data_IF_530294899549
#
_entry.id   IF_530294899549
#
_cell.length_a   1.000
_cell.length_b   1.000
_cell.length_c   1.000
_cell.angle_alpha   90.00
_cell.angle_beta   90.00
_cell.angle_gamma   90.00
#
_symmetry.space_group_name_H-M   'P 1'
#
loop_
_entity.id
_entity.type
_entity.pdbx_description
1 polymer ?
2 non-polymer ?
3 non-polymer ?
4 non-polymer ?
5 non-polymer ?
6 water ?
#
# COMPACT_ATOMS: atom_id res chain seq x y z
N UNK A 18 20.02 -3.52 -5.76
CA UNK A 18 19.12 -4.66 -6.02
C UNK A 18 18.61 -4.62 -7.49
N UNK A 19 17.43 -5.21 -7.75
CA UNK A 19 16.59 -4.92 -8.95
C UNK A 19 15.49 -3.94 -8.61
N UNK A 20 15.55 -3.38 -7.39
CA UNK A 20 14.50 -2.48 -6.84
C UNK A 20 15.15 -1.20 -6.31
N UNK A 21 15.95 -0.52 -7.14
CA UNK A 21 16.69 0.67 -6.69
C UNK A 21 16.16 1.91 -7.42
N UNK A 22 15.68 1.82 -8.66
CA UNK A 22 15.26 3.01 -9.47
C UNK A 22 13.75 2.93 -9.68
N UNK A 23 13.07 4.05 -9.59
CA UNK A 23 11.65 4.20 -9.93
C UNK A 23 11.59 4.92 -11.26
N UNK A 24 10.84 4.32 -12.19
CA UNK A 24 10.63 4.92 -13.51
C UNK A 24 9.13 5.15 -13.68
N UNK A 25 8.75 6.01 -14.62
CA UNK A 25 7.36 6.21 -15.03
C UNK A 25 6.87 4.88 -15.59
N UNK A 26 5.77 4.37 -15.10
CA UNK A 26 5.17 3.10 -15.53
C UNK A 26 4.79 3.17 -17.03
N UNK A 27 4.41 4.34 -17.53
CA UNK A 27 3.85 4.49 -18.88
C UNK A 27 4.96 4.57 -19.91
N UNK A 28 6.13 5.11 -19.59
CA UNK A 28 7.14 5.43 -20.65
C UNK A 28 8.56 5.07 -20.22
N UNK A 29 8.87 4.82 -18.92
CA UNK A 29 10.26 4.50 -18.55
C UNK A 29 11.11 5.66 -18.11
N UNK A 30 10.58 6.88 -18.16
CA UNK A 30 11.32 8.08 -17.68
C UNK A 30 11.86 7.83 -16.28
N UNK A 31 13.13 8.17 -16.05
CA UNK A 31 13.77 8.05 -14.73
C UNK A 31 13.14 9.05 -13.76
N UNK A 32 12.65 8.61 -12.59
CA UNK A 32 11.91 9.54 -11.69
C UNK A 32 12.58 9.60 -10.32
N UNK A 33 12.85 8.47 -9.67
CA UNK A 33 13.37 8.55 -8.30
C UNK A 33 14.11 7.25 -7.93
N UNK A 34 14.40 7.07 -6.63
CA UNK A 34 15.21 5.93 -6.16
C UNK A 34 14.59 5.49 -4.85
N UNK A 35 14.74 4.21 -4.49
CA UNK A 35 14.26 3.73 -3.18
C UNK A 35 15.05 4.48 -2.09
N UNK A 36 16.33 4.72 -2.33
CA UNK A 36 17.23 5.43 -1.38
C UNK A 36 16.66 6.81 -1.02
N UNK A 37 15.79 7.38 -1.83
CA UNK A 37 15.31 8.77 -1.70
C UNK A 37 13.92 8.78 -1.06
N UNK A 38 13.42 7.64 -0.62
CA UNK A 38 12.14 7.59 0.13
C UNK A 38 12.31 8.38 1.42
N UNK A 39 11.25 9.06 1.84
CA UNK A 39 11.25 9.96 3.01
C UNK A 39 10.12 9.50 3.94
N UNK A 40 10.41 9.01 5.17
CA UNK A 40 9.34 8.78 6.16
C UNK A 40 8.66 10.04 6.71
N UNK A 43 5.78 9.39 10.42
CA UNK A 43 6.95 8.49 10.30
C UNK A 43 6.70 7.29 9.38
N UNK A 44 6.11 7.53 8.22
CA UNK A 44 5.86 6.50 7.18
C UNK A 44 6.14 7.14 5.82
N UNK A 45 6.74 6.37 4.88
CA UNK A 45 6.92 6.86 3.49
C UNK A 45 5.57 6.77 2.76
N UNK A 46 4.67 5.87 3.17
CA UNK A 46 3.35 5.67 2.50
C UNK A 46 2.21 6.41 3.21
N UNK A 47 1.42 7.18 2.44
CA UNK A 47 0.23 7.96 2.89
C UNK A 47 -0.93 7.66 1.97
N UNK A 48 -2.09 7.30 2.48
CA UNK A 48 -3.26 7.03 1.59
C UNK A 48 -4.22 8.19 1.75
N UNK A 49 -4.53 8.88 0.67
CA UNK A 49 -5.30 10.15 0.72
C UNK A 49 -6.40 10.13 -0.34
N UNK A 50 -7.41 10.99 -0.21
CA UNK A 50 -8.52 11.20 -1.17
C UNK A 50 -8.51 12.67 -1.57
N UNK A 51 -8.70 12.95 -2.85
CA UNK A 51 -8.92 14.34 -3.35
C UNK A 51 -10.41 14.64 -3.25
N UNK A 52 -10.83 15.89 -3.53
CA UNK A 52 -12.24 16.25 -3.42
C UNK A 52 -13.16 15.53 -4.43
N UNK A 53 -12.60 14.97 -5.51
CA UNK A 53 -13.33 14.11 -6.47
C UNK A 53 -13.39 12.67 -5.96
N UNK A 54 -12.90 12.43 -4.75
CA UNK A 54 -12.99 11.13 -4.06
C UNK A 54 -11.98 10.12 -4.58
N UNK A 55 -11.05 10.51 -5.44
CA UNK A 55 -10.01 9.61 -5.98
C UNK A 55 -9.05 9.29 -4.83
N UNK A 56 -8.81 8.00 -4.61
CA UNK A 56 -7.85 7.49 -3.59
C UNK A 56 -6.49 7.38 -4.26
N UNK A 57 -5.46 7.87 -3.59
CA UNK A 57 -4.06 7.77 -4.04
C UNK A 57 -3.25 7.16 -2.91
N UNK A 58 -2.39 6.22 -3.28
CA UNK A 58 -1.39 5.65 -2.34
C UNK A 58 -0.11 6.38 -2.65
N UNK A 59 0.25 7.32 -1.80
CA UNK A 59 1.34 8.30 -2.07
C UNK A 59 2.57 7.82 -1.33
N UNK A 60 3.69 7.72 -2.03
CA UNK A 60 5.02 7.51 -1.41
C UNK A 60 5.72 8.87 -1.39
N UNK A 61 6.22 9.27 -0.23
CA UNK A 61 6.99 10.54 -0.10
C UNK A 61 8.47 10.29 -0.43
N UNK A 62 9.03 11.12 -1.30
CA UNK A 62 10.46 11.12 -1.67
C UNK A 62 11.08 12.46 -1.31
N UNK A 63 12.33 12.46 -0.88
CA UNK A 63 13.09 13.71 -0.66
C UNK A 63 13.38 14.35 -2.02
N UNK A 64 13.52 13.53 -3.05
CA UNK A 64 14.11 13.95 -4.33
C UNK A 64 13.46 13.13 -5.42
N UNK A 65 13.30 13.77 -6.58
CA UNK A 65 12.79 13.17 -7.82
C UNK A 65 13.35 14.00 -8.97
N UNK A 66 13.33 13.44 -10.14
CA UNK A 66 13.82 14.06 -11.41
C UNK A 66 12.86 13.62 -12.52
N UNK A 67 13.02 14.17 -13.73
CA UNK A 67 12.28 13.74 -14.93
C UNK A 67 10.80 14.15 -14.87
N UNK A 68 10.42 14.99 -13.93
CA UNK A 68 9.03 15.50 -13.78
C UNK A 68 8.94 16.84 -14.50
N UNK A 69 7.72 17.28 -14.75
CA UNK A 69 7.41 18.67 -15.13
C UNK A 69 6.37 19.18 -14.12
N UNK A 70 6.72 20.22 -13.37
CA UNK A 70 5.85 20.82 -12.31
C UNK A 70 5.04 21.90 -13.00
N UNK A 71 3.72 21.83 -12.89
CA UNK A 71 2.78 22.64 -13.71
C UNK A 71 2.19 23.73 -12.82
N UNK A 72 2.28 24.98 -13.24
CA UNK A 72 1.64 26.10 -12.54
C UNK A 72 2.42 26.54 -11.33
N UNK A 73 1.76 27.26 -10.44
CA UNK A 73 2.34 27.80 -9.21
C UNK A 73 1.72 27.03 -8.06
N UNK A 74 2.37 26.99 -6.89
CA UNK A 74 1.87 26.23 -5.76
C UNK A 74 0.49 26.69 -5.31
N UNK A 75 -0.25 25.79 -4.68
CA UNK A 75 -1.57 26.03 -4.04
C UNK A 75 -1.56 25.30 -2.68
N UNK A 76 -2.09 25.92 -1.65
CA UNK A 76 -2.34 25.26 -0.35
C UNK A 76 -3.72 24.60 -0.32
N UNK A 77 -4.57 24.78 -1.35
CA UNK A 77 -5.98 24.30 -1.32
C UNK A 77 -6.00 22.77 -1.13
N UNK A 78 -6.66 22.26 -0.09
CA UNK A 78 -6.88 20.81 0.11
C UNK A 78 -5.56 20.08 0.33
N UNK A 79 -4.48 20.75 0.70
CA UNK A 79 -3.18 20.08 0.90
C UNK A 79 -3.35 18.97 1.95
N UNK A 80 -2.85 17.79 1.64
CA UNK A 80 -2.84 16.62 2.55
C UNK A 80 -1.75 16.78 3.61
N UNK A 81 -0.79 17.67 3.41
CA UNK A 81 0.39 17.79 4.31
C UNK A 81 0.40 19.18 4.92
N UNK A 82 0.26 19.25 6.25
CA UNK A 82 0.09 20.52 6.99
C UNK A 82 1.27 21.42 6.69
N UNK A 83 1.03 22.66 6.24
CA UNK A 83 2.07 23.67 6.03
C UNK A 83 2.67 23.63 4.64
N UNK A 84 2.24 22.70 3.76
CA UNK A 84 2.83 22.56 2.41
C UNK A 84 1.81 22.98 1.35
N UNK A 85 2.33 23.65 0.32
CA UNK A 85 1.62 23.98 -0.92
C UNK A 85 2.06 23.01 -2.01
N UNK A 86 1.17 22.66 -2.92
CA UNK A 86 1.45 21.61 -3.92
C UNK A 86 1.45 22.21 -5.31
N UNK A 87 2.23 21.60 -6.17
CA UNK A 87 2.17 21.75 -7.64
C UNK A 87 2.02 20.35 -8.22
N UNK A 88 1.17 20.22 -9.22
CA UNK A 88 1.02 18.97 -10.00
C UNK A 88 2.37 18.62 -10.64
N UNK A 89 2.79 17.36 -10.47
CA UNK A 89 4.00 16.80 -11.08
C UNK A 89 3.55 15.83 -12.18
N UNK A 90 3.79 16.20 -13.44
CA UNK A 90 3.66 15.25 -14.55
C UNK A 90 5.01 14.57 -14.81
N UNK A 91 4.94 13.41 -15.43
CA UNK A 91 6.09 12.80 -16.12
C UNK A 91 6.52 13.85 -17.16
N UNK A 92 7.78 14.27 -17.14
CA UNK A 92 8.31 15.26 -18.09
C UNK A 92 8.34 14.67 -19.47
N UNK A 93 8.35 13.37 -19.58
CA UNK A 93 8.42 12.68 -20.90
C UNK A 93 7.01 12.53 -21.49
N UNK A 94 6.11 11.84 -20.81
CA UNK A 94 4.83 11.35 -21.37
C UNK A 94 3.63 12.13 -20.86
N UNK A 95 3.77 12.98 -19.84
CA UNK A 95 2.65 13.82 -19.39
C UNK A 95 1.76 13.14 -18.35
N UNK A 96 2.03 11.88 -18.03
CA UNK A 96 1.27 11.08 -17.04
C UNK A 96 1.32 11.82 -15.70
N UNK A 97 0.19 11.92 -15.00
CA UNK A 97 0.17 12.58 -13.67
C UNK A 97 0.81 11.63 -12.64
N UNK A 98 2.00 11.93 -12.16
CA UNK A 98 2.74 11.01 -11.26
C UNK A 98 2.59 11.43 -9.80
N UNK A 99 2.14 12.65 -9.51
CA UNK A 99 1.95 13.10 -8.12
C UNK A 99 2.06 14.61 -8.00
N UNK A 100 2.71 15.05 -6.94
CA UNK A 100 2.80 16.49 -6.56
C UNK A 100 4.18 16.77 -6.00
N UNK A 101 4.64 18.00 -6.22
CA UNK A 101 5.79 18.58 -5.51
C UNK A 101 5.21 19.46 -4.37
N UNK A 102 5.72 19.25 -3.18
CA UNK A 102 5.29 20.01 -1.98
C UNK A 102 6.39 20.99 -1.63
N UNK A 103 6.03 22.23 -1.31
CA UNK A 103 6.98 23.29 -0.91
C UNK A 103 6.32 24.23 0.07
N UNK A 104 7.10 25.14 0.63
CA UNK A 104 6.62 26.21 1.50
C UNK A 104 6.47 25.78 2.94
N UNK A 105 6.90 24.57 3.29
CA UNK A 105 6.74 24.09 4.69
C UNK A 105 8.06 24.12 5.45
N UNK A 106 8.21 23.24 6.44
CA UNK A 106 9.35 23.21 7.39
C UNK A 106 9.75 21.75 7.69
N UNK A 107 11.06 21.46 7.68
CA UNK A 107 11.66 20.18 8.08
C UNK A 107 10.88 19.00 7.47
N UNK A 108 10.96 18.74 6.15
CA UNK A 108 11.71 19.57 5.22
C UNK A 108 10.88 20.69 4.57
N UNK A 109 11.55 21.64 3.92
CA UNK A 109 10.85 22.73 3.18
C UNK A 109 10.08 22.12 2.01
N UNK A 110 10.65 21.13 1.32
CA UNK A 110 10.09 20.52 0.11
C UNK A 110 10.21 19.00 0.13
N UNK A 111 9.35 18.35 -0.64
CA UNK A 111 9.43 16.89 -0.95
C UNK A 111 8.47 16.60 -2.12
N UNK A 112 8.50 15.35 -2.58
CA UNK A 112 7.60 14.88 -3.63
C UNK A 112 6.68 13.83 -3.07
N UNK A 113 5.40 13.96 -3.37
CA UNK A 113 4.42 12.90 -3.13
C UNK A 113 4.08 12.24 -4.43
N UNK A 114 4.49 11.00 -4.62
CA UNK A 114 4.32 10.31 -5.92
C UNK A 114 3.38 9.15 -5.74
N UNK A 115 2.53 8.96 -6.76
CA UNK A 115 1.50 7.90 -6.78
C UNK A 115 2.19 6.55 -7.09
N UNK A 116 2.30 5.69 -6.10
CA UNK A 116 3.17 4.49 -6.14
C UNK A 116 2.79 3.66 -7.37
N UNK A 117 1.51 3.46 -7.67
CA UNK A 117 1.09 2.52 -8.74
C UNK A 117 1.32 3.13 -10.14
N UNK A 118 1.79 4.38 -10.22
CA UNK A 118 2.11 5.01 -11.52
C UNK A 118 3.61 4.94 -11.80
N UNK A 119 4.35 4.28 -10.93
CA UNK A 119 5.80 4.08 -11.06
C UNK A 119 6.07 2.60 -11.27
N UNK A 120 7.25 2.28 -11.80
CA UNK A 120 7.77 0.92 -11.90
C UNK A 120 9.14 0.88 -11.24
N UNK A 121 9.37 -0.12 -10.38
CA UNK A 121 10.63 -0.24 -9.63
C UNK A 121 11.55 -1.23 -10.33
N UNK A 122 12.84 -0.93 -10.37
CA UNK A 122 13.77 -1.81 -11.06
C UNK A 122 15.25 -1.45 -10.89
N UNK A 123 16.10 -2.24 -11.57
CA UNK A 123 17.56 -2.12 -11.47
C UNK A 123 18.12 -0.77 -11.92
N UNK A 124 19.27 -0.40 -11.33
CA UNK A 124 20.03 0.84 -11.57
C UNK A 124 20.45 0.92 -13.05
N UNK B 19 -14.43 -14.92 0.70
CA UNK B 19 -12.94 -14.95 0.55
C UNK B 19 -12.50 -15.96 -0.48
N UNK B 20 -13.40 -16.88 -0.85
CA UNK B 20 -13.12 -18.15 -1.56
C UNK B 20 -12.92 -17.91 -3.07
N UNK B 21 -11.95 -17.06 -3.45
CA UNK B 21 -11.63 -16.87 -4.88
C UNK B 21 -10.25 -17.46 -5.23
N UNK B 22 -10.14 -17.88 -6.49
CA UNK B 22 -9.02 -18.68 -7.07
C UNK B 22 -8.45 -17.83 -8.22
N UNK B 23 -7.14 -17.91 -8.44
CA UNK B 23 -6.50 -17.36 -9.65
C UNK B 23 -6.12 -18.53 -10.52
N UNK B 24 -6.55 -18.46 -11.76
CA UNK B 24 -6.32 -19.54 -12.74
C UNK B 24 -5.48 -18.96 -13.86
N UNK B 25 -4.78 -19.85 -14.56
CA UNK B 25 -4.02 -19.46 -15.76
C UNK B 25 -5.04 -18.91 -16.75
N UNK B 26 -4.83 -17.71 -17.23
CA UNK B 26 -5.78 -17.05 -18.16
C UNK B 26 -5.86 -17.83 -19.48
N UNK B 27 -4.78 -18.51 -19.88
CA UNK B 27 -4.70 -19.19 -21.20
C UNK B 27 -5.40 -20.55 -21.14
N UNK B 28 -5.33 -21.31 -20.05
CA UNK B 28 -5.84 -22.71 -20.08
C UNK B 28 -6.77 -23.02 -18.90
N UNK B 29 -6.81 -22.16 -17.88
CA UNK B 29 -7.75 -22.30 -16.76
C UNK B 29 -7.22 -23.16 -15.62
N UNK B 30 -5.98 -23.61 -15.69
CA UNK B 30 -5.42 -24.41 -14.58
C UNK B 30 -5.47 -23.54 -13.31
N UNK B 31 -5.90 -24.09 -12.18
CA UNK B 31 -5.79 -23.42 -10.87
C UNK B 31 -4.30 -23.19 -10.52
N UNK B 32 -3.96 -21.95 -10.16
CA UNK B 32 -2.57 -21.56 -9.85
C UNK B 32 -2.43 -21.07 -8.41
N UNK B 33 -3.28 -20.19 -7.93
CA UNK B 33 -3.15 -19.70 -6.55
C UNK B 33 -4.51 -19.25 -6.03
N UNK B 34 -4.52 -18.66 -4.84
CA UNK B 34 -5.76 -18.36 -4.09
C UNK B 34 -5.62 -16.93 -3.61
N UNK B 35 -6.72 -16.21 -3.50
CA UNK B 35 -6.75 -14.88 -2.86
C UNK B 35 -6.24 -14.97 -1.41
N UNK B 36 -6.55 -16.08 -0.71
CA UNK B 36 -6.15 -16.28 0.71
C UNK B 36 -4.62 -16.23 0.82
N UNK B 37 -3.92 -16.48 -0.26
CA UNK B 37 -2.44 -16.62 -0.28
C UNK B 37 -1.77 -15.33 -0.70
N UNK B 38 -2.54 -14.26 -0.94
CA UNK B 38 -1.92 -12.96 -1.28
C UNK B 38 -1.00 -12.52 -0.13
N UNK B 39 0.16 -12.03 -0.48
CA UNK B 39 1.27 -11.76 0.45
C UNK B 39 1.75 -10.33 0.29
N UNK B 40 1.59 -9.45 1.30
CA UNK B 40 2.06 -8.08 1.20
C UNK B 40 3.59 -7.91 1.35
N UNK B 41 4.39 -8.24 0.33
CA UNK B 41 5.88 -8.12 0.36
C UNK B 41 6.23 -6.64 0.39
N UNK B 42 7.00 -6.22 1.40
CA UNK B 42 7.35 -4.82 1.69
C UNK B 42 6.14 -3.92 1.79
N UNK B 43 4.99 -4.43 2.24
CA UNK B 43 3.81 -3.60 2.54
C UNK B 43 2.67 -3.74 1.53
N UNK B 44 2.91 -4.25 0.32
CA UNK B 44 1.84 -4.32 -0.73
C UNK B 44 1.96 -5.67 -1.44
N UNK B 45 0.83 -6.26 -1.82
CA UNK B 45 0.82 -7.50 -2.66
C UNK B 45 1.14 -7.11 -4.11
N UNK B 46 0.83 -5.88 -4.54
CA UNK B 46 1.12 -5.45 -5.94
C UNK B 46 2.47 -4.72 -6.02
N UNK B 47 3.31 -5.12 -6.98
CA UNK B 47 4.60 -4.47 -7.31
C UNK B 47 4.64 -4.27 -8.82
N UNK B 48 4.70 -3.03 -9.25
CA UNK B 48 5.00 -2.74 -10.69
C UNK B 48 6.51 -2.66 -10.81
N UNK B 49 7.10 -3.48 -11.63
CA UNK B 49 8.58 -3.64 -11.70
C UNK B 49 9.00 -3.54 -13.19
N UNK B 50 10.27 -3.27 -13.44
CA UNK B 50 10.88 -3.36 -14.80
C UNK B 50 12.16 -4.19 -14.70
N UNK B 51 12.40 -5.00 -15.74
CA UNK B 51 13.61 -5.86 -15.83
C UNK B 51 14.69 -5.07 -16.58
N UNK B 52 15.93 -5.61 -16.66
CA UNK B 52 17.02 -4.90 -17.30
C UNK B 52 16.82 -4.68 -18.81
N UNK B 53 15.92 -5.42 -19.45
CA UNK B 53 15.54 -5.21 -20.87
C UNK B 53 14.47 -4.10 -20.94
N UNK B 54 14.02 -3.58 -19.78
CA UNK B 54 13.03 -2.51 -19.66
C UNK B 54 11.62 -2.99 -19.87
N UNK B 55 11.34 -4.29 -19.80
CA UNK B 55 9.98 -4.82 -19.85
C UNK B 55 9.32 -4.53 -18.49
N UNK B 56 8.09 -4.01 -18.50
CA UNK B 56 7.34 -3.66 -17.27
C UNK B 56 6.30 -4.71 -17.01
N UNK B 57 6.22 -5.17 -15.75
CA UNK B 57 5.29 -6.21 -15.28
C UNK B 57 4.58 -5.72 -14.03
N UNK B 58 3.31 -6.05 -13.90
CA UNK B 58 2.54 -5.76 -12.65
C UNK B 58 2.44 -7.12 -11.99
N UNK B 59 3.20 -7.30 -10.90
CA UNK B 59 3.33 -8.58 -10.18
C UNK B 59 2.46 -8.52 -8.92
N UNK B 60 1.72 -9.60 -8.67
CA UNK B 60 1.03 -9.81 -7.37
C UNK B 60 1.80 -10.92 -6.62
N UNK B 61 2.07 -10.73 -5.34
CA UNK B 61 2.83 -11.68 -4.51
C UNK B 61 1.89 -12.66 -3.82
N UNK B 62 2.19 -13.94 -3.92
CA UNK B 62 1.42 -15.04 -3.25
C UNK B 62 2.39 -15.89 -2.44
N UNK B 63 2.01 -16.36 -1.24
CA UNK B 63 2.85 -17.24 -0.42
C UNK B 63 3.15 -18.54 -1.20
N UNK B 64 2.11 -19.12 -1.75
CA UNK B 64 2.12 -20.46 -2.39
C UNK B 64 1.47 -20.37 -3.75
N UNK B 65 1.69 -21.41 -4.53
CA UNK B 65 1.04 -21.65 -5.84
C UNK B 65 1.06 -23.14 -6.09
N UNK B 66 0.26 -23.54 -7.05
CA UNK B 66 0.28 -24.90 -7.59
C UNK B 66 0.18 -24.85 -9.12
N UNK B 67 0.50 -25.95 -9.76
CA UNK B 67 0.24 -26.09 -11.20
C UNK B 67 1.26 -25.37 -12.06
N UNK B 68 2.31 -24.79 -11.48
CA UNK B 68 3.39 -24.15 -12.26
C UNK B 68 4.51 -25.14 -12.53
N UNK B 69 5.41 -24.80 -13.45
CA UNK B 69 6.70 -25.49 -13.65
C UNK B 69 7.78 -24.43 -13.55
N UNK B 70 8.67 -24.55 -12.56
CA UNK B 70 9.81 -23.64 -12.35
C UNK B 70 10.96 -24.19 -13.17
N UNK B 71 11.61 -23.31 -13.91
CA UNK B 71 12.64 -23.71 -14.92
C UNK B 71 13.97 -23.07 -14.49
N UNK B 72 15.03 -23.85 -14.48
CA UNK B 72 16.39 -23.34 -14.25
C UNK B 72 16.75 -23.34 -12.78
N UNK B 73 18.03 -23.11 -12.48
CA UNK B 73 18.57 -22.93 -11.13
C UNK B 73 18.21 -21.52 -10.68
N UNK B 74 17.99 -21.30 -9.37
CA UNK B 74 17.71 -19.96 -8.89
C UNK B 74 18.86 -18.99 -9.21
N UNK B 75 18.51 -17.73 -9.46
CA UNK B 75 19.48 -16.65 -9.74
C UNK B 75 19.17 -15.47 -8.81
N UNK B 76 20.21 -14.85 -8.27
CA UNK B 76 20.10 -13.60 -7.53
C UNK B 76 20.13 -12.39 -8.45
N UNK B 77 20.50 -12.56 -9.72
CA UNK B 77 20.87 -11.43 -10.61
C UNK B 77 19.64 -10.54 -10.84
N UNK B 78 19.68 -9.28 -10.44
CA UNK B 78 18.59 -8.30 -10.72
C UNK B 78 17.30 -8.70 -10.02
N UNK B 79 17.38 -9.47 -8.93
CA UNK B 79 16.16 -9.78 -8.15
C UNK B 79 15.41 -8.51 -7.80
N UNK B 80 14.11 -8.48 -8.02
CA UNK B 80 13.22 -7.38 -7.55
C UNK B 80 13.07 -7.39 -6.03
N UNK B 81 13.35 -8.50 -5.37
CA UNK B 81 13.14 -8.62 -3.90
C UNK B 81 14.46 -8.93 -3.23
N UNK B 82 14.99 -7.95 -2.49
CA UNK B 82 16.29 -8.04 -1.79
C UNK B 82 16.28 -9.30 -0.93
N UNK B 83 17.32 -10.11 -1.06
CA UNK B 83 17.61 -11.32 -0.27
C UNK B 83 16.99 -12.57 -0.86
N UNK B 84 16.35 -12.46 -2.01
CA UNK B 84 15.70 -13.61 -2.71
C UNK B 84 16.40 -13.87 -4.06
N UNK B 85 16.48 -15.14 -4.41
CA UNK B 85 16.80 -15.65 -5.77
C UNK B 85 15.51 -15.99 -6.51
N UNK B 86 15.51 -15.85 -7.82
CA UNK B 86 14.28 -16.07 -8.62
C UNK B 86 14.49 -17.25 -9.58
N UNK B 87 13.39 -17.92 -9.89
CA UNK B 87 13.29 -18.91 -10.98
C UNK B 87 12.03 -18.58 -11.80
N UNK B 88 12.12 -18.68 -13.11
CA UNK B 88 10.96 -18.46 -14.01
C UNK B 88 9.88 -19.50 -13.73
N UNK B 89 8.64 -19.07 -13.64
CA UNK B 89 7.46 -19.93 -13.41
C UNK B 89 6.61 -19.94 -14.67
N UNK B 90 6.48 -21.08 -15.32
CA UNK B 90 5.49 -21.31 -16.40
C UNK B 90 4.26 -22.02 -15.84
N UNK B 91 3.11 -21.82 -16.46
CA UNK B 91 1.96 -22.72 -16.30
C UNK B 91 2.43 -24.14 -16.64
N UNK B 92 2.28 -25.13 -15.74
CA UNK B 92 2.75 -26.49 -16.00
C UNK B 92 1.90 -27.16 -17.05
N UNK B 93 0.67 -26.69 -17.24
CA UNK B 93 -0.28 -27.29 -18.19
C UNK B 93 -0.07 -26.73 -19.60
N UNK B 94 -0.05 -25.41 -19.79
CA UNK B 94 0.00 -24.80 -21.15
C UNK B 94 1.33 -24.11 -21.47
N UNK B 95 2.20 -23.82 -20.49
CA UNK B 95 3.51 -23.19 -20.73
C UNK B 95 3.49 -21.65 -20.73
N UNK B 96 2.33 -21.00 -20.48
CA UNK B 96 2.23 -19.53 -20.36
C UNK B 96 3.18 -19.06 -19.26
N UNK B 97 3.91 -17.97 -19.48
CA UNK B 97 4.84 -17.39 -18.50
C UNK B 97 4.02 -16.66 -17.46
N UNK B 98 3.87 -17.22 -16.26
CA UNK B 98 2.95 -16.62 -15.27
C UNK B 98 3.70 -15.81 -14.22
N UNK B 99 5.01 -15.97 -14.06
CA UNK B 99 5.81 -15.09 -13.19
C UNK B 99 7.10 -15.76 -12.76
N UNK B 100 7.39 -15.68 -11.46
CA UNK B 100 8.66 -16.14 -10.86
C UNK B 100 8.40 -16.67 -9.44
N UNK B 101 9.19 -17.66 -9.09
CA UNK B 101 9.30 -18.15 -7.70
C UNK B 101 10.51 -17.52 -7.05
N UNK B 102 10.39 -17.12 -5.80
CA UNK B 102 11.45 -16.45 -5.03
C UNK B 102 11.82 -17.37 -3.87
N UNK B 103 13.10 -17.53 -3.61
CA UNK B 103 13.55 -18.39 -2.49
C UNK B 103 14.84 -17.85 -1.90
N UNK B 104 15.23 -18.45 -0.76
CA UNK B 104 16.54 -18.20 -0.11
C UNK B 104 16.50 -17.00 0.80
N UNK B 105 15.31 -16.50 1.13
CA UNK B 105 15.17 -15.39 2.10
C UNK B 105 14.75 -15.89 3.46
N UNK B 106 14.21 -14.97 4.29
CA UNK B 106 13.63 -15.24 5.64
C UNK B 106 12.35 -14.41 5.78
N UNK B 107 11.32 -14.97 6.40
CA UNK B 107 10.03 -14.29 6.71
C UNK B 107 9.52 -13.54 5.48
N UNK B 108 9.03 -14.22 4.43
CA UNK B 108 9.07 -15.69 4.34
C UNK B 108 10.31 -16.19 3.59
N UNK B 109 10.55 -17.50 3.64
CA UNK B 109 11.69 -18.12 2.94
C UNK B 109 11.44 -18.06 1.42
N UNK B 110 10.19 -18.27 0.99
CA UNK B 110 9.79 -18.42 -0.41
C UNK B 110 8.44 -17.75 -0.65
N UNK B 111 8.22 -17.33 -1.88
CA UNK B 111 6.93 -16.81 -2.37
C UNK B 111 6.98 -16.71 -3.90
N UNK B 112 5.85 -16.38 -4.49
CA UNK B 112 5.71 -16.20 -5.94
C UNK B 112 5.38 -14.75 -6.22
N UNK B 113 5.95 -14.25 -7.31
CA UNK B 113 5.49 -13.02 -7.99
C UNK B 113 4.84 -13.43 -9.28
N UNK B 114 3.53 -13.31 -9.37
CA UNK B 114 2.76 -13.74 -10.53
C UNK B 114 2.23 -12.49 -11.26
N UNK B 115 2.24 -12.57 -12.56
CA UNK B 115 1.83 -11.49 -13.46
C UNK B 115 0.30 -11.44 -13.47
N UNK B 116 -0.23 -10.38 -12.87
CA UNK B 116 -1.68 -10.25 -12.61
C UNK B 116 -2.44 -10.43 -13.91
N UNK B 117 -1.99 -9.81 -15.02
CA UNK B 117 -2.71 -9.82 -16.30
C UNK B 117 -2.80 -11.19 -16.95
N UNK B 118 -2.01 -12.15 -16.48
CA UNK B 118 -1.94 -13.51 -17.06
C UNK B 118 -2.73 -14.52 -16.20
N UNK B 119 -3.41 -14.02 -15.20
CA UNK B 119 -4.30 -14.83 -14.33
C UNK B 119 -5.72 -14.34 -14.56
N UNK B 120 -6.67 -15.22 -14.31
CA UNK B 120 -8.11 -14.91 -14.26
C UNK B 120 -8.59 -15.28 -12.85
N UNK B 121 -9.18 -14.32 -12.15
CA UNK B 121 -9.72 -14.56 -10.79
C UNK B 121 -11.16 -15.00 -10.91
N UNK B 122 -11.57 -15.99 -10.12
CA UNK B 122 -12.96 -16.44 -10.10
C UNK B 122 -13.23 -17.37 -8.92
N UNK B 123 -14.48 -17.83 -8.76
CA UNK B 123 -14.84 -18.74 -7.68
C UNK B 123 -14.14 -20.10 -7.75
N UNK B 124 -13.97 -20.72 -6.59
CA UNK B 124 -13.34 -22.04 -6.38
C UNK B 124 -14.11 -23.14 -7.13
N UNK C 18 -5.78 21.17 4.99
CA UNK C 18 -7.20 21.34 4.59
C UNK C 18 -7.79 20.13 3.85
N UNK C 19 -6.95 19.18 3.43
CA UNK C 19 -7.38 17.97 2.69
C UNK C 19 -7.40 16.76 3.59
N UNK C 20 -7.23 16.97 4.90
CA UNK C 20 -7.17 15.90 5.91
C UNK C 20 -8.21 16.15 7.03
N UNK C 21 -9.49 16.31 6.68
CA UNK C 21 -10.57 16.48 7.68
C UNK C 21 -11.52 15.25 7.76
N UNK C 22 -11.64 14.41 6.74
CA UNK C 22 -12.51 13.19 6.78
C UNK C 22 -11.62 11.94 6.74
N UNK C 23 -11.93 10.94 7.54
CA UNK C 23 -11.11 9.70 7.65
C UNK C 23 -11.98 8.58 7.09
N UNK C 24 -11.41 7.82 6.17
CA UNK C 24 -12.12 6.75 5.44
C UNK C 24 -11.33 5.46 5.54
N UNK C 25 -11.96 4.34 5.27
CA UNK C 25 -11.31 3.02 5.13
C UNK C 25 -10.33 3.11 3.96
N UNK C 26 -9.06 2.76 4.19
CA UNK C 26 -8.01 2.77 3.14
C UNK C 26 -8.36 1.80 2.00
N UNK C 27 -9.03 0.69 2.30
CA UNK C 27 -9.22 -0.42 1.32
C UNK C 27 -10.40 -0.11 0.40
N UNK C 28 -11.46 0.53 0.91
CA UNK C 28 -12.71 0.68 0.11
C UNK C 28 -13.24 2.11 0.13
N UNK C 29 -12.78 2.99 1.01
CA UNK C 29 -13.23 4.40 1.05
C UNK C 29 -14.47 4.64 1.90
N UNK C 30 -14.97 3.63 2.62
CA UNK C 30 -16.10 3.83 3.56
C UNK C 30 -15.79 5.03 4.48
N UNK C 31 -16.71 5.95 4.66
CA UNK C 31 -16.57 7.10 5.58
C UNK C 31 -16.63 6.58 7.01
N UNK C 32 -15.66 6.95 7.84
CA UNK C 32 -15.58 6.41 9.23
C UNK C 32 -15.67 7.56 10.24
N UNK C 33 -14.83 8.57 10.16
CA UNK C 33 -14.89 9.67 11.16
C UNK C 33 -14.34 10.96 10.59
N UNK C 34 -14.22 11.99 11.43
CA UNK C 34 -13.83 13.33 10.97
C UNK C 34 -13.05 14.03 12.08
N UNK C 35 -12.33 15.06 11.67
CA UNK C 35 -11.35 15.75 12.54
C UNK C 35 -12.11 16.36 13.71
N UNK C 36 -13.35 16.84 13.52
CA UNK C 36 -14.20 17.42 14.61
C UNK C 36 -14.34 16.43 15.77
N UNK C 37 -14.23 15.13 15.51
CA UNK C 37 -14.52 14.08 16.53
C UNK C 37 -13.20 13.55 17.12
N UNK C 38 -12.07 14.07 16.69
CA UNK C 38 -10.76 13.58 17.19
C UNK C 38 -10.68 13.95 18.67
N UNK C 39 -10.00 13.11 19.44
CA UNK C 39 -9.57 13.45 20.81
C UNK C 39 -8.05 13.68 20.87
N UNK C 40 -7.58 14.95 20.97
CA UNK C 40 -6.15 15.20 21.20
C UNK C 40 -5.65 14.88 22.62
N UNK C 41 -4.43 14.35 22.75
CA UNK C 41 -3.73 14.17 24.05
C UNK C 41 -2.53 15.12 24.07
N UNK C 46 -2.16 11.46 17.05
CA UNK C 46 -1.89 9.99 17.02
C UNK C 46 -1.06 9.57 18.25
N UNK C 47 -1.40 8.41 18.82
CA UNK C 47 -0.68 7.72 19.92
C UNK C 47 0.13 6.55 19.34
N UNK C 48 1.45 6.50 19.61
CA UNK C 48 2.28 5.34 19.21
C UNK C 48 2.16 4.29 20.32
N UNK C 49 1.66 3.11 19.97
CA UNK C 49 1.46 1.98 20.92
C UNK C 49 2.07 0.73 20.31
N UNK C 50 2.39 -0.26 21.14
CA UNK C 50 2.92 -1.57 20.70
C UNK C 50 1.94 -2.65 21.12
N UNK C 51 1.60 -3.56 20.22
CA UNK C 51 0.78 -4.77 20.57
C UNK C 51 1.71 -5.72 21.34
N UNK C 52 1.18 -6.85 21.86
CA UNK C 52 2.01 -7.77 22.64
C UNK C 52 3.16 -8.40 21.84
N UNK C 53 3.09 -8.38 20.49
CA UNK C 53 4.16 -8.87 19.58
C UNK C 53 5.20 -7.77 19.40
N UNK C 54 4.98 -6.58 19.98
CA UNK C 54 5.87 -5.40 19.85
C UNK C 54 5.76 -4.73 18.48
N UNK C 55 4.70 -4.98 17.73
CA UNK C 55 4.42 -4.25 16.46
C UNK C 55 3.91 -2.85 16.84
N UNK C 56 4.36 -1.82 16.13
CA UNK C 56 3.98 -0.38 16.33
C UNK C 56 2.68 -0.08 15.56
N UNK C 57 1.77 0.61 16.23
CA UNK C 57 0.56 1.21 15.63
C UNK C 57 0.55 2.70 16.01
N UNK C 58 0.11 3.53 15.10
CA UNK C 58 -0.30 4.93 15.36
C UNK C 58 -1.82 4.89 15.47
N UNK C 59 -2.35 5.12 16.66
CA UNK C 59 -3.82 5.05 16.91
C UNK C 59 -4.36 6.48 16.97
N UNK C 60 -5.44 6.76 16.25
CA UNK C 60 -6.20 8.02 16.40
C UNK C 60 -7.45 7.72 17.22
N UNK C 61 -7.69 8.47 18.30
CA UNK C 61 -8.88 8.30 19.14
C UNK C 61 -9.96 9.28 18.67
N UNK C 62 -11.17 8.77 18.47
CA UNK C 62 -12.36 9.56 18.02
C UNK C 62 -13.48 9.36 19.04
N UNK C 63 -14.21 10.43 19.37
CA UNK C 63 -15.37 10.37 20.28
C UNK C 63 -16.49 9.60 19.57
N UNK C 64 -16.61 9.77 18.24
CA UNK C 64 -17.71 9.18 17.46
C UNK C 64 -17.14 8.60 16.18
N UNK C 65 -17.81 7.57 15.65
CA UNK C 65 -17.48 6.98 14.34
C UNK C 65 -18.75 6.43 13.72
N UNK C 66 -18.69 6.18 12.42
CA UNK C 66 -19.78 5.49 11.68
C UNK C 66 -19.16 4.48 10.73
N UNK C 67 -20.01 3.64 10.14
CA UNK C 67 -19.60 2.75 9.04
C UNK C 67 -18.78 1.58 9.52
N UNK C 68 -18.70 1.34 10.83
CA UNK C 68 -17.95 0.17 11.38
C UNK C 68 -18.92 -0.95 11.65
N UNK C 69 -18.38 -2.14 11.90
CA UNK C 69 -19.10 -3.27 12.50
C UNK C 69 -18.27 -3.74 13.69
N UNK C 70 -18.83 -3.62 14.89
CA UNK C 70 -18.14 -4.01 16.16
C UNK C 70 -18.48 -5.47 16.40
N UNK C 71 -17.49 -6.32 16.64
CA UNK C 71 -17.70 -7.80 16.66
C UNK C 71 -17.15 -8.36 17.97
N UNK C 72 -17.76 -9.41 18.50
CA UNK C 72 -17.25 -10.14 19.68
C UNK C 72 -17.61 -9.46 20.99
N UNK C 73 -17.28 -10.11 22.11
CA UNK C 73 -17.43 -9.57 23.47
C UNK C 73 -16.23 -8.68 23.76
N UNK C 74 -16.38 -7.66 24.63
CA UNK C 74 -15.24 -6.82 25.01
C UNK C 74 -14.14 -7.65 25.69
N UNK C 75 -12.89 -7.19 25.54
CA UNK C 75 -11.73 -7.76 26.25
C UNK C 75 -10.93 -6.64 26.94
N UNK C 76 -10.44 -6.93 28.15
CA UNK C 76 -9.48 -6.09 28.88
C UNK C 76 -8.05 -6.38 28.47
N UNK C 77 -7.80 -7.46 27.71
CA UNK C 77 -6.43 -8.04 27.52
C UNK C 77 -5.53 -6.99 26.86
N UNK C 78 -4.45 -6.58 27.53
CA UNK C 78 -3.39 -5.72 26.97
C UNK C 78 -3.98 -4.38 26.46
N UNK C 79 -5.06 -3.92 27.08
CA UNK C 79 -5.71 -2.66 26.64
C UNK C 79 -4.67 -1.54 26.71
N UNK C 80 -4.56 -0.73 25.66
CA UNK C 80 -3.64 0.44 25.63
C UNK C 80 -4.18 1.57 26.49
N UNK C 81 -5.46 1.54 26.86
CA UNK C 81 -6.10 2.66 27.58
C UNK C 81 -6.59 2.15 28.93
N UNK C 82 -5.99 2.63 30.01
CA UNK C 82 -6.27 2.20 31.41
C UNK C 82 -7.77 2.37 31.66
N UNK C 83 -8.44 1.31 32.11
CA UNK C 83 -9.86 1.35 32.52
C UNK C 83 -10.82 1.04 31.38
N UNK C 84 -10.32 0.75 30.18
CA UNK C 84 -11.18 0.44 29.01
C UNK C 84 -11.02 -1.03 28.56
N UNK C 85 -12.14 -1.64 28.18
CA UNK C 85 -12.19 -2.90 27.41
C UNK C 85 -12.38 -2.57 25.93
N UNK C 86 -11.85 -3.42 25.05
CA UNK C 86 -11.90 -3.17 23.60
C UNK C 86 -12.72 -4.26 22.90
N UNK C 87 -13.31 -3.88 21.79
CA UNK C 87 -13.99 -4.77 20.82
C UNK C 87 -13.43 -4.44 19.43
N UNK C 88 -13.24 -5.43 18.59
CA UNK C 88 -12.71 -5.24 17.21
C UNK C 88 -13.72 -4.42 16.40
N UNK C 89 -13.23 -3.41 15.69
CA UNK C 89 -14.02 -2.58 14.76
C UNK C 89 -13.57 -2.92 13.34
N UNK C 90 -14.45 -3.55 12.56
CA UNK C 90 -14.22 -3.76 11.11
C UNK C 90 -14.92 -2.65 10.33
N UNK C 91 -14.38 -2.36 9.17
CA UNK C 91 -15.11 -1.60 8.12
C UNK C 91 -16.42 -2.34 7.81
N UNK C 92 -17.56 -1.67 7.92
CA UNK C 92 -18.87 -2.27 7.62
C UNK C 92 -19.01 -2.56 6.13
N UNK C 93 -18.21 -1.91 5.30
CA UNK C 93 -18.34 -2.03 3.83
C UNK C 93 -17.50 -3.21 3.34
N UNK C 94 -16.20 -3.26 3.70
CA UNK C 94 -15.28 -4.25 3.08
C UNK C 94 -14.76 -5.26 4.11
N UNK C 95 -14.94 -5.04 5.41
CA UNK C 95 -14.50 -6.01 6.44
C UNK C 95 -13.08 -5.80 6.94
N UNK C 96 -12.34 -4.84 6.41
CA UNK C 96 -10.95 -4.48 6.87
C UNK C 96 -10.96 -4.16 8.38
N UNK C 97 -9.96 -4.67 9.10
CA UNK C 97 -9.78 -4.36 10.54
C UNK C 97 -9.27 -2.92 10.70
N UNK C 98 -10.08 -1.99 11.15
CA UNK C 98 -9.68 -0.55 11.21
C UNK C 98 -9.22 -0.16 12.62
N UNK C 99 -9.57 -0.93 13.63
CA UNK C 99 -9.24 -0.55 15.02
C UNK C 99 -10.18 -1.21 16.02
N UNK C 100 -10.53 -0.46 17.06
CA UNK C 100 -11.25 -0.99 18.25
C UNK C 100 -12.21 0.05 18.80
N UNK C 101 -13.27 -0.44 19.40
CA UNK C 101 -14.20 0.37 20.21
C UNK C 101 -13.82 0.13 21.67
N UNK C 102 -13.66 1.20 22.42
CA UNK C 102 -13.28 1.13 23.85
C UNK C 102 -14.50 1.53 24.69
N UNK C 103 -14.71 0.81 25.78
CA UNK C 103 -15.89 1.04 26.66
C UNK C 103 -15.52 0.67 28.09
N UNK C 104 -16.41 1.05 29.00
CA UNK C 104 -16.36 0.65 30.42
C UNK C 104 -15.52 1.63 31.23
N UNK C 105 -15.07 2.74 30.65
CA UNK C 105 -14.27 3.74 31.38
C UNK C 105 -15.11 4.93 31.85
N UNK C 106 -14.43 6.04 32.15
CA UNK C 106 -14.99 7.34 32.61
C UNK C 106 -14.29 8.48 31.88
N UNK C 107 -15.04 9.50 31.47
CA UNK C 107 -14.53 10.76 30.85
C UNK C 107 -13.47 10.45 29.79
N UNK C 108 -13.86 9.91 28.61
CA UNK C 108 -15.23 9.48 28.32
C UNK C 108 -15.50 8.01 28.65
N UNK C 109 -16.77 7.61 28.65
CA UNK C 109 -17.18 6.21 28.87
C UNK C 109 -16.68 5.36 27.69
N UNK C 110 -16.80 5.88 26.47
CA UNK C 110 -16.53 5.13 25.23
C UNK C 110 -15.83 6.02 24.18
N UNK C 111 -15.09 5.37 23.29
CA UNK C 111 -14.45 6.04 22.14
C UNK C 111 -13.95 4.95 21.21
N UNK C 112 -13.47 5.40 20.05
CA UNK C 112 -12.94 4.50 19.02
C UNK C 112 -11.44 4.80 18.88
N UNK C 113 -10.65 3.74 18.89
CA UNK C 113 -9.20 3.79 18.62
C UNK C 113 -8.93 3.17 17.28
N UNK C 114 -8.62 3.98 16.27
CA UNK C 114 -8.51 3.52 14.87
C UNK C 114 -7.05 3.62 14.43
N UNK C 115 -6.64 2.65 13.64
CA UNK C 115 -5.25 2.50 13.14
C UNK C 115 -5.05 3.49 12.00
N UNK C 116 -4.19 4.49 12.21
CA UNK C 116 -3.77 5.48 11.17
C UNK C 116 -3.48 4.77 9.85
N UNK C 117 -2.73 3.66 9.86
CA UNK C 117 -2.23 3.00 8.63
C UNK C 117 -3.36 2.22 7.93
N UNK C 118 -4.57 2.17 8.49
CA UNK C 118 -5.73 1.49 7.87
C UNK C 118 -6.72 2.52 7.32
N UNK C 119 -6.42 3.81 7.49
CA UNK C 119 -7.32 4.91 7.09
C UNK C 119 -6.68 5.72 5.96
N UNK C 120 -7.52 6.48 5.31
CA UNK C 120 -7.17 7.46 4.27
C UNK C 120 -7.82 8.79 4.70
N UNK C 121 -7.12 9.89 4.53
CA UNK C 121 -7.61 11.23 4.91
C UNK C 121 -7.97 11.99 3.65
N UNK C 122 -9.01 12.80 3.72
CA UNK C 122 -9.37 13.71 2.62
C UNK C 122 -10.19 14.89 3.11
N UNK C 123 -10.46 15.86 2.23
CA UNK C 123 -11.23 17.05 2.59
C UNK C 123 -12.72 16.77 2.86
N UNK C 124 -13.42 17.74 3.49
CA UNK C 124 -14.86 17.65 3.82
C UNK C 124 -15.69 17.58 2.53
#
# INVERSE_FOLDING_TARGET
>A
AMPLDAGGQNSTQMVLAPGASIFRCRQCGQTISRRDWLLPMGGDHEHVVFNPAGMIFRVWCFSLAQGLRLIGAPSGEFSWFKGYDWTIALCGQCGSHLGWHYEGGSQPQTFFGLIKDRLAEGPAD
>B
AMPLDAGGQNSTQMVLAPGASIFRCRQCGQTISRRDWLLPMGGDHEHVVFNPAGMIFRVWCFSLAQGLRLIGAPSGEFSWFKGYDWTIALCGQCGSHLGWHYEGGSQPQTFFGLIKDRLAEGPAD
>C
AMPLDAGGQNSTQMVLAPGASIFRCRQCGQTISRRDWLLPMGGDHEHVVFNPAGMIFRVWCFSLAQGLRLIGAPSGEFSWFKGYDWTIALCGQCGSHLGWHYEGGSQPQTFFGLIKDRLAEGPAD
#
